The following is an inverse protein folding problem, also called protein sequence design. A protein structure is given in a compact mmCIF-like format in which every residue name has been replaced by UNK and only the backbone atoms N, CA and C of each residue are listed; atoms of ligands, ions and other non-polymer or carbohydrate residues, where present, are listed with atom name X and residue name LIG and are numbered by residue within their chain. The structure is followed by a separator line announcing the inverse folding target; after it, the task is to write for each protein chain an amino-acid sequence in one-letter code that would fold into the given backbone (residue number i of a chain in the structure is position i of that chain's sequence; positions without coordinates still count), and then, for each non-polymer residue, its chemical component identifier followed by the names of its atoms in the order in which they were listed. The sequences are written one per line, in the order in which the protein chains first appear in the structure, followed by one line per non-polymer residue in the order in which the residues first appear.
data_IF_539780416370
#
_entry.id   IF_539780416370
#
_cell.length_a   1.000
_cell.length_b   1.000
_cell.length_c   1.000
_cell.angle_alpha   90.00
_cell.angle_beta   90.00
_cell.angle_gamma   90.00
#
_symmetry.space_group_name_H-M   'P 1'
#
loop_
_entity.id
_entity.type
_entity.pdbx_description
1 polymer ?
#
# COMPACT_ATOMS: atom_id res chain seq x y z
N UNK A 1 -3.23 -3.05 22.13
CA UNK A 1 -4.20 -3.06 20.77
C UNK A 1 -5.50 -3.24 21.09
N UNK A 2 -6.21 -2.51 20.39
CA UNK A 2 -8.00 -2.94 21.05
C UNK A 2 -7.79 -3.92 20.11
N UNK A 3 -8.26 -4.83 20.86
CA UNK A 3 -9.04 -6.13 20.44
C UNK A 3 -10.03 -6.03 19.76
N UNK A 4 -10.46 -6.00 18.43
CA UNK A 4 -11.43 -5.94 18.15
C UNK A 4 -12.27 -7.26 17.63
N UNK A 5 -13.28 -7.65 18.99
CA UNK A 5 -14.06 -8.52 18.98
C UNK A 5 -14.87 -9.06 18.03
N UNK A 6 -13.84 -9.70 17.58
CA UNK A 6 -14.49 -10.29 15.94
C UNK A 6 -15.95 -11.30 16.81
N UNK A 7 -16.95 -11.34 16.20
CA UNK A 7 -18.11 -12.47 16.30
C UNK A 7 -17.65 -13.70 15.94
N UNK A 8 -17.48 -15.07 16.46
CA UNK A 8 -17.06 -16.22 16.06
C UNK A 8 -18.23 -16.63 14.97
N UNK A 9 -18.57 -16.39 14.01
CA UNK A 9 -18.97 -17.32 12.90
C UNK A 9 -18.31 -17.82 11.81
N UNK A 10 -18.79 -18.76 11.38
CA UNK A 10 -18.13 -19.43 10.15
C UNK A 10 -17.62 -18.37 8.66
N UNK A 11 -19.19 -17.65 8.60
CA UNK A 11 -19.17 -16.42 7.09
C UNK A 11 -17.80 -15.44 7.63
N UNK A 12 -17.18 -15.02 8.58
CA UNK A 12 -16.72 -14.08 9.10
C UNK A 12 -15.25 -14.65 9.23
N UNK A 13 -15.42 -16.35 9.36
CA UNK A 13 -13.73 -17.23 9.12
C UNK A 13 -13.49 -16.89 7.81
N UNK A 14 -14.79 -17.44 6.70
CA UNK A 14 -14.29 -17.59 5.55
C UNK A 14 -13.93 -16.38 4.75
N UNK A 15 -14.50 -15.13 5.62
CA UNK A 15 -14.19 -13.59 4.87
C UNK A 15 -12.68 -13.05 5.44
N UNK A 16 -12.09 -13.95 6.46
CA UNK A 16 -11.14 -13.47 7.10
C UNK A 16 -10.02 -14.77 6.32
N UNK A 17 -10.18 -15.49 5.96
CA UNK A 17 -9.18 -16.74 4.89
C UNK A 17 -10.04 -15.92 3.56
N UNK A 18 -10.60 -15.16 2.71
CA UNK A 18 -10.38 -14.69 2.02
C UNK A 18 -9.52 -13.26 1.63
N UNK A 19 -9.56 -12.91 2.58
CA UNK A 19 -8.70 -11.28 3.14
C UNK A 19 -7.25 -11.72 3.22
N UNK A 20 -6.63 -13.18 4.38
CA UNK A 20 -5.56 -13.68 4.13
C UNK A 20 -4.92 -13.71 2.67
N UNK A 21 -5.87 -14.90 1.48
CA UNK A 21 -5.79 -14.90 0.41
C UNK A 21 -4.95 -13.59 -0.72
N UNK A 22 -6.39 -12.67 -0.38
CA UNK A 22 -6.14 -11.25 -0.96
C UNK A 22 -4.58 -10.78 -0.52
N UNK A 23 -4.40 -10.71 0.60
CA UNK A 23 -3.48 -10.31 0.94
C UNK A 23 -2.03 -10.74 1.03
N UNK A 24 -1.78 -11.99 0.51
CA UNK A 24 -0.98 -12.59 0.25
C UNK A 24 -0.57 -12.64 -1.41
N UNK A 25 -1.22 -12.39 -2.01
CA UNK A 25 -1.28 -11.81 -3.78
C UNK A 25 -1.00 -10.74 -3.68
N UNK A 26 -1.39 -9.69 -2.98
CA UNK A 26 -0.97 -8.17 -2.85
C UNK A 26 0.39 -7.94 -2.25
N UNK A 27 0.96 -8.71 -1.38
CA UNK A 27 2.06 -8.73 -1.17
C UNK A 27 3.03 -8.99 -2.01
N UNK A 28 2.87 -10.29 -3.00
CA UNK A 28 3.83 -10.19 -4.13
C UNK A 28 3.98 -9.36 -5.18
N UNK A 29 2.84 -9.01 -5.20
CA UNK A 29 2.58 -7.92 -6.51
C UNK A 29 3.32 -6.46 -6.15
N UNK A 30 3.24 -6.25 -5.08
CA UNK A 30 3.72 -5.35 -4.43
C UNK A 30 5.46 -5.38 -4.00
N UNK A 31 5.69 -6.41 -4.05
CA UNK A 31 7.27 -6.81 -3.74
C UNK A 31 7.47 -6.72 -5.64
N UNK A 32 6.85 -7.31 -6.38
CA UNK A 32 7.63 -7.39 -7.80
C UNK A 32 7.56 -5.86 -8.07
N UNK A 33 6.29 -5.05 -7.74
CA UNK A 33 6.40 -3.66 -8.27
C UNK A 33 7.93 -2.53 -7.23
N UNK A 34 7.83 -3.28 -6.50
CA UNK A 34 9.27 -2.87 -5.88
C UNK A 34 10.48 -2.84 -6.53
N UNK A 35 10.72 -4.51 -6.58
CA UNK A 35 11.72 -4.70 -7.17
C UNK A 35 11.99 -4.29 -8.73
N UNK A 36 10.89 -4.05 -9.75
CA UNK A 36 11.46 -3.12 -10.96
C UNK A 36 11.25 -1.93 -10.86
N UNK A 37 10.81 -1.22 -9.54
CA UNK A 37 11.09 0.03 -9.47
C UNK A 37 12.69 0.54 -9.07
N UNK A 38 12.86 -0.23 -8.34
CA UNK A 38 14.47 -0.17 -7.62
C UNK A 38 15.50 -0.83 -8.64
N UNK A 39 15.12 -1.26 -9.81
CA UNK A 39 15.87 -1.78 -10.93
C UNK A 39 16.12 -0.53 -12.23
N UNK A 40 14.93 0.14 -12.12
CA UNK A 40 14.70 1.06 -12.57
C UNK A 40 15.48 2.72 -11.90
N UNK A 41 15.05 2.60 -10.49
CA UNK A 41 15.93 3.58 -10.14
C UNK A 41 17.44 3.73 -10.37
N UNK A 42 18.13 2.37 -10.20
CA UNK A 42 19.31 2.43 -10.10
C UNK A 42 19.84 2.64 -11.89
N UNK A 43 19.11 2.00 -12.43
CA UNK A 43 19.80 2.76 -13.73
C UNK A 43 19.63 4.68 -13.85
N UNK A 44 18.41 5.18 -14.01
CA UNK A 44 18.37 6.44 -13.07
C UNK A 44 19.65 7.09 -12.49
N UNK A 45 20.36 6.75 -11.47
CA UNK A 45 21.14 6.53 -10.67
C UNK A 45 22.11 6.83 -11.15
N UNK A 46 22.47 5.54 -12.16
CA UNK A 46 24.14 5.56 -12.80
C UNK A 46 23.99 6.39 -13.96
N UNK A 47 23.06 7.02 -14.43
CA UNK A 47 23.46 7.98 -16.00
C UNK A 47 23.22 9.47 -14.74
N UNK A 48 22.01 9.76 -13.72
CA UNK A 48 22.54 10.77 -12.83
C UNK A 48 24.22 10.75 -12.54
N UNK A 49 24.84 10.02 -12.56
CA UNK A 49 26.15 10.25 -11.83
C UNK A 49 27.51 10.51 -12.82
N UNK A 50 27.06 10.22 -14.10
CA UNK A 50 27.29 10.09 -15.28
C UNK A 50 27.57 11.48 -15.69
N UNK A 51 26.01 11.70 -15.66
CA UNK A 51 25.69 13.66 -15.80
C UNK A 51 26.20 14.56 -15.10
N UNK A 52 26.30 14.15 -13.89
CA UNK A 52 26.58 14.89 -12.63
C UNK A 52 28.63 15.19 -12.65
N UNK A 53 29.32 14.22 -13.24
CA UNK A 53 30.47 13.88 -13.55
C UNK A 53 31.06 15.16 -14.63
N UNK A 54 30.12 15.21 -15.75
CA UNK A 54 30.28 15.88 -16.80
C UNK A 54 29.68 17.46 -16.55
N UNK A 55 28.68 17.77 -15.65
CA UNK A 55 28.86 19.06 -15.28
C UNK A 55 29.61 19.72 -14.54
N UNK A 56 30.17 18.47 -13.77
CA UNK A 56 31.24 19.04 -12.55
C UNK A 56 32.36 19.10 -13.40
N UNK A 57 32.74 18.63 -14.60
CA UNK A 57 34.18 18.83 -15.35
C UNK A 57 33.70 19.84 -15.73
N UNK A 58 32.33 20.48 -16.68
CA UNK A 58 32.13 21.48 -17.21
C UNK A 58 32.28 22.89 -16.48
N UNK A 59 31.61 22.82 -15.25
CA UNK A 59 31.74 23.84 -14.53
C UNK A 59 33.22 24.20 -14.34
N UNK A 60 34.06 23.47 -13.80
CA UNK A 60 35.62 23.49 -13.03
C UNK A 60 36.34 24.42 -14.33
N UNK A 61 36.03 23.97 -15.66
CA UNK A 61 36.33 24.87 -16.51
C UNK A 61 36.31 26.02 -17.03
N UNK A 62 34.46 26.49 -16.84
CA UNK A 62 34.38 27.31 -16.61
C UNK A 62 34.62 28.38 -15.58
N UNK A 63 34.43 27.89 -14.52
CA UNK A 63 35.19 28.48 -13.42
C UNK A 63 36.68 28.60 -13.28
N UNK A 64 37.52 28.16 -14.14
CA UNK A 64 38.75 28.70 -14.30
C UNK A 64 38.92 29.48 -15.48
N UNK A 65 38.10 29.88 -16.15
CA UNK A 65 38.53 30.83 -17.36
C UNK A 65 37.86 31.56 -16.76
N UNK A 66 37.34 32.48 -15.79
CA UNK A 66 36.14 33.21 -15.15
C UNK A 66 37.38 33.44 -14.16
N UNK A 67 38.02 32.98 -13.22
CA UNK A 67 38.40 33.62 -12.72
C UNK A 67 39.88 34.34 -13.23
N UNK A 68 40.46 33.60 -14.39
CA UNK A 68 41.61 34.69 -14.95
C UNK A 68 41.18 35.68 -15.45
N UNK A 69 39.03 36.17 -15.92
CA UNK A 69 39.18 37.23 -16.13
C UNK A 69 38.98 37.77 -15.69
N UNK A 70 38.70 37.36 -14.29
CA UNK A 70 38.06 38.11 -13.09
C UNK A 70 39.69 38.98 -12.65
N UNK A 71 40.55 38.50 -13.06
CA UNK A 71 42.04 38.88 -12.42
C UNK A 71 42.42 39.61 -13.55
N UNK A 72 42.42 39.69 -14.64
CA UNK A 72 42.64 40.90 -15.54
C UNK A 72 41.68 41.81 -16.11
N UNK A 73 40.17 41.77 -15.51
CA UNK A 73 39.25 42.49 -15.40
C UNK A 73 38.84 43.34 -14.25
N UNK A 74 38.40 44.62 -13.87
CA UNK A 74 38.40 45.32 -13.07
C UNK A 74 36.82 44.65 -12.63
N UNK A 75 36.34 44.73 -11.34
CA UNK A 75 34.96 43.97 -10.78
C UNK A 75 33.63 44.77 -11.10
N UNK A 76 33.93 46.00 -11.54
CA UNK A 76 32.43 47.17 -12.54
C UNK A 76 32.38 46.45 -13.65
N UNK A 77 33.48 46.80 -14.33
CA UNK A 77 33.67 45.98 -15.61
C UNK A 77 32.48 44.81 -16.47
N UNK A 78 33.60 43.83 -15.11
CA UNK A 78 32.47 42.61 -15.43
C UNK A 78 31.05 42.34 -14.71
N UNK A 79 30.90 42.91 -13.72
CA UNK A 79 29.44 42.81 -13.35
C UNK A 79 28.42 44.13 -14.35
N UNK A 80 29.53 45.09 -14.96
CA UNK A 80 28.03 45.86 -16.13
C UNK A 80 28.12 44.91 -17.15
N UNK A 81 29.26 44.19 -17.56
CA UNK A 81 29.23 43.19 -18.49
C UNK A 81 28.53 41.47 -18.26
N UNK A 82 27.87 41.61 -17.46
CA UNK A 82 26.72 40.59 -16.86
C UNK A 82 25.33 40.71 -16.19
N UNK A 83 25.39 42.20 -16.34
CA UNK A 83 24.30 42.46 -15.65
C UNK A 83 23.00 42.46 -16.94
N UNK A 84 22.79 42.06 -18.10
CA UNK A 84 21.59 42.30 -18.68
C UNK A 84 22.32 40.72 -19.65
N UNK A 85 21.37 39.38 -19.14
CA UNK A 85 21.47 38.30 -20.02
C UNK A 85 20.68 38.51 -21.44
N UNK A 86 20.90 38.25 -22.24
CA UNK A 86 20.41 38.55 -24.23
C UNK A 86 19.47 37.11 -24.14
N UNK A 87 20.12 35.93 -23.74
CA UNK A 87 19.77 34.60 -23.79
C UNK A 87 18.80 34.08 -22.53
N UNK A 88 17.72 33.73 -23.41
CA UNK A 88 16.74 33.38 -22.47
C UNK A 88 16.22 31.81 -22.48
N UNK A 89 15.89 30.96 -21.62
CA UNK A 89 15.57 29.48 -21.56
C UNK A 89 14.03 29.75 -21.41
N UNK A 90 12.92 28.85 -21.95
CA UNK A 90 11.40 29.15 -21.67
C UNK A 90 11.73 27.59 -21.70
N UNK A 91 11.00 27.03 -20.13
CA UNK A 91 11.14 25.58 -19.80
C UNK A 91 9.89 24.53 -19.96
N UNK A 92 8.95 24.17 -20.49
CA UNK A 92 8.43 23.41 -20.76
C UNK A 92 8.06 21.75 -20.42
N UNK A 93 6.77 22.07 -18.96
CA UNK A 93 7.11 20.72 -18.21
C UNK A 93 5.73 19.35 -18.73
N UNK A 94 6.16 18.59 -19.14
CA UNK A 94 5.31 17.50 -19.59
C UNK A 94 5.62 16.32 -18.85
N UNK A 95 4.54 15.47 -18.17
CA UNK A 95 4.95 14.49 -17.61
C UNK A 95 4.36 13.17 -18.19
N UNK A 96 5.03 12.17 -17.71
CA UNK A 96 5.40 10.97 -18.04
C UNK A 96 5.22 10.01 -17.07
N UNK A 97 4.33 8.95 -16.86
CA UNK A 97 4.06 8.13 -15.92
C UNK A 97 5.14 6.74 -15.99
N UNK A 98 5.74 6.17 -15.10
CA UNK A 98 6.62 5.36 -15.10
C UNK A 98 6.28 4.36 -13.30
N UNK A 99 5.57 3.33 -13.56
CA UNK A 99 4.89 2.41 -13.14
C UNK A 99 4.05 3.09 -11.99
N UNK A 100 3.27 3.64 -12.10
CA UNK A 100 2.18 4.87 -11.40
C UNK A 100 3.62 6.05 -10.47
N UNK A 101 3.90 6.18 -11.10
CA UNK A 101 4.95 7.62 -10.97
C UNK A 101 4.88 8.71 -12.28
N UNK A 102 4.50 10.05 -11.77
CA UNK A 102 4.18 10.97 -12.60
C UNK A 102 5.93 11.29 -12.72
N UNK A 103 6.41 11.29 -13.35
CA UNK A 103 7.09 11.75 -13.58
C UNK A 103 7.75 13.22 -14.82
N UNK A 104 8.38 14.07 -14.33
CA UNK A 104 8.28 15.78 -14.93
C UNK A 104 9.50 15.07 -16.33
N UNK A 105 9.39 15.54 -17.74
CA UNK A 105 10.26 15.91 -18.83
C UNK A 105 10.12 16.87 -19.14
N UNK A 106 11.17 17.42 -19.20
CA UNK A 106 11.46 18.87 -19.67
C UNK A 106 11.96 18.99 -20.44
N UNK A 107 11.12 19.82 -21.57
CA UNK A 107 11.31 20.55 -22.70
C UNK A 107 11.66 22.28 -23.04
N UNK A 108 13.06 22.23 -23.29
CA UNK A 108 13.82 23.67 -23.50
C UNK A 108 13.78 23.88 -24.80
N UNK A 109 13.62 25.36 -24.37
CA UNK A 109 13.70 25.99 -26.08
C UNK A 109 14.36 27.19 -25.86
N UNK A 110 15.15 27.26 -25.94
CA UNK A 110 16.20 28.58 -26.03
C UNK A 110 15.75 29.77 -27.36
N UNK A 111 15.69 31.16 -26.85
CA UNK A 111 15.30 32.19 -27.52
C UNK A 111 15.76 32.60 -28.61
N UNK A 112 17.37 32.04 -28.34
CA UNK A 112 18.10 32.68 -29.91
C UNK A 112 18.61 31.75 -30.14
N UNK A 113 18.64 31.76 -31.52
CA UNK A 113 19.22 30.87 -32.50
C UNK A 113 20.65 30.94 -33.41
N UNK A 114 21.49 32.60 -32.71
CA UNK A 114 22.46 33.05 -32.96
C UNK A 114 23.68 32.48 -31.92
N UNK A 115 24.39 31.93 -32.34
CA UNK A 115 26.03 31.80 -31.60
C UNK A 115 26.49 32.79 -30.79
N UNK A 116 26.16 33.58 -31.89
CA UNK A 116 27.01 35.63 -31.13
C UNK A 116 25.89 35.94 -30.51
N UNK A 117 24.64 35.43 -29.90
CA UNK A 117 24.03 35.64 -28.95
C UNK A 117 24.33 35.42 -27.55
N UNK A 118 25.02 34.74 -27.31
CA UNK A 118 25.63 34.24 -26.10
C UNK A 118 26.01 35.23 -25.30
N UNK A 119 27.08 36.13 -26.12
CA UNK A 119 27.34 37.23 -25.70
C UNK A 119 26.91 38.58 -24.96
N UNK A 120 26.78 39.27 -23.80
CA UNK A 120 25.82 40.17 -23.66
C UNK A 120 26.59 41.21 -23.53
N UNK A 121 27.75 41.03 -23.81
CA UNK A 121 28.43 42.28 -24.41
C UNK A 121 29.07 43.07 -25.33
N UNK A 122 29.71 44.03 -25.48
CA UNK A 122 30.53 44.44 -26.14
C UNK A 122 32.35 43.84 -25.90
N UNK A 123 32.69 43.52 -27.58
CA UNK A 123 34.44 42.77 -27.10
C UNK A 123 35.51 44.06 -27.33
N UNK A 124 34.65 45.12 -27.33
CA UNK A 124 36.22 45.71 -26.98
C UNK A 124 36.88 46.12 -25.79
N UNK A 125 35.51 46.16 -24.93
CA UNK A 125 36.09 46.11 -23.41
C UNK A 125 36.16 44.89 -22.43
N UNK A 126 36.04 44.43 -22.89
CA UNK A 126 35.90 42.51 -22.25
C UNK A 126 37.16 41.64 -22.71
N UNK A 127 37.94 40.59 -21.93
CA UNK A 127 38.68 40.07 -22.13
C UNK A 127 37.93 38.87 -22.84
N UNK A 128 39.36 37.97 -23.66
CA UNK A 128 38.91 36.73 -24.39
C UNK A 128 38.28 35.55 -23.12
N UNK A 129 38.98 35.25 -22.34
CA UNK A 129 38.85 34.68 -21.07
C UNK A 129 37.22 34.96 -20.66
N UNK A 130 36.71 35.77 -20.69
CA UNK A 130 35.62 36.03 -20.43
C UNK A 130 34.59 34.73 -21.29
N UNK A 131 35.26 35.34 -22.59
CA UNK A 131 34.20 34.72 -24.04
C UNK A 131 34.33 33.02 -23.69
N UNK A 132 35.70 32.71 -23.24
CA UNK A 132 35.91 31.25 -23.11
C UNK A 132 35.14 30.68 -21.83
N UNK A 133 34.89 31.64 -21.09
CA UNK A 133 33.94 31.22 -19.54
C UNK A 133 32.63 30.99 -20.16
N UNK A 134 31.70 32.05 -20.54
CA UNK A 134 30.62 32.11 -20.71
C UNK A 134 30.07 31.05 -22.17
N UNK A 135 31.26 30.73 -23.20
CA UNK A 135 31.12 29.28 -23.76
C UNK A 135 31.11 28.16 -23.11
N UNK A 136 31.61 28.15 -22.39
CA UNK A 136 31.57 26.99 -21.69
C UNK A 136 30.66 26.29 -20.56
N UNK A 137 30.45 27.66 -19.97
CA UNK A 137 29.18 27.61 -19.28
C UNK A 137 27.47 27.27 -20.35
N UNK A 138 27.55 28.19 -21.19
CA UNK A 138 26.54 27.85 -22.69
C UNK A 138 26.64 26.45 -22.57
N UNK A 139 28.08 25.60 -23.11
CA UNK A 139 27.83 23.90 -23.40
C UNK A 139 27.21 22.93 -22.49
N UNK A 140 27.65 23.53 -20.85
CA UNK A 140 27.18 22.85 -19.77
C UNK A 140 25.75 23.00 -19.29
N UNK A 141 24.92 24.26 -19.79
CA UNK A 141 23.66 24.84 -19.58
C UNK A 141 22.60 22.85 -19.58
N UNK A 142 22.67 22.33 -21.04
CA UNK A 142 22.09 21.18 -21.58
C UNK A 142 22.75 20.43 -20.39
N UNK A 143 23.10 19.89 -20.43
CA UNK A 143 23.26 18.74 -19.45
C UNK A 143 22.89 18.98 -17.75
N UNK A 144 23.31 20.80 -17.81
CA UNK A 144 22.36 20.79 -16.11
C UNK A 144 21.43 20.82 -16.17
N UNK A 145 20.44 21.16 -17.33
CA UNK A 145 19.23 21.25 -17.29
C UNK A 145 18.56 19.53 -16.99
N UNK A 146 19.18 18.87 -18.07
CA UNK A 146 18.97 17.48 -18.37
C UNK A 146 19.10 16.66 -16.69
N UNK A 147 20.43 17.30 -15.84
CA UNK A 147 20.79 16.17 -14.41
C UNK A 147 19.47 16.81 -13.67
N UNK A 148 18.99 18.03 -13.56
CA UNK A 148 18.01 18.83 -12.71
C UNK A 148 16.59 17.76 -13.31
N UNK A 149 16.30 17.21 -14.45
CA UNK A 149 15.41 16.33 -15.18
C UNK A 149 15.53 15.22 -13.99
N UNK A 150 16.93 14.56 -14.33
CA UNK A 150 16.62 12.98 -13.70
C UNK A 150 16.91 13.47 -12.16
N UNK A 151 17.65 14.10 -11.54
CA UNK A 151 17.54 14.02 -9.84
C UNK A 151 15.97 14.29 -9.76
N UNK A 152 15.07 15.17 -10.19
CA UNK A 152 13.94 15.12 -10.00
C UNK A 152 13.23 13.69 -9.93
N UNK A 153 13.66 13.10 -11.41
CA UNK A 153 12.84 11.71 -11.12
C UNK A 153 13.68 10.86 -10.14
N UNK A 154 14.84 11.07 -9.79
CA UNK A 154 15.48 9.96 -8.74
C UNK A 154 14.59 9.83 -7.75
N UNK A 155 14.45 11.60 -7.00
CA UNK A 155 13.76 11.79 -5.66
C UNK A 155 12.25 11.15 -5.75
N UNK A 156 11.24 10.52 -6.88
CA UNK A 156 10.22 10.39 -7.03
C UNK A 156 10.38 9.20 -6.86
N UNK A 157 11.14 8.42 -7.70
CA UNK A 157 10.78 7.22 -7.73
C UNK A 157 11.54 6.81 -6.25
N UNK A 158 12.46 7.62 -5.42
CA UNK A 158 12.65 6.76 -4.49
C UNK A 158 11.42 7.04 -3.24
N UNK A 159 10.89 8.11 -3.34
CA UNK A 159 9.80 8.12 -2.17
C UNK A 159 8.51 6.90 -2.63
N UNK A 160 8.48 6.61 -4.32
CA UNK A 160 7.69 5.64 -3.78
C UNK A 160 8.22 4.49 -3.95
N UNK A 161 9.32 4.18 -4.09
CA UNK A 161 10.29 2.43 -3.52
C UNK A 161 9.83 2.66 -1.88
N UNK A 162 9.92 3.86 -0.88
CA UNK A 162 10.08 3.67 0.36
C UNK A 162 8.50 3.50 0.91
N UNK A 163 7.32 4.49 0.56
CA UNK A 163 6.31 3.97 0.65
C UNK A 163 5.77 2.64 0.08
N UNK A 164 6.21 1.95 -0.81
CA UNK A 164 5.82 0.44 -1.46
C UNK A 164 6.78 -0.35 -0.14
N UNK A 165 7.28 -0.08 0.02
CA UNK A 165 8.31 -0.87 1.09
C UNK A 165 7.84 -1.07 2.67
N UNK A 166 7.46 0.37 2.68
CA UNK A 166 6.39 0.26 4.51
C UNK A 166 5.37 -0.44 3.87
N UNK A 167 4.65 -0.43 2.61
CA UNK A 167 3.54 -1.51 2.18
C UNK A 167 3.75 -2.56 2.42
N UNK A 168 4.86 -3.03 1.79
CA UNK A 168 5.56 -4.74 1.79
C UNK A 168 5.50 -5.13 3.38
N UNK A 169 6.13 -4.03 4.40
CA UNK A 169 6.75 -4.39 5.33
C UNK A 169 5.58 -4.78 6.56
N UNK A 170 4.46 -4.17 6.16
CA UNK A 170 3.28 -3.77 6.90
C UNK A 170 2.60 -5.26 6.95
N UNK A 171 2.17 -5.52 5.35
CA UNK A 171 1.54 -6.74 4.75
C UNK A 171 2.46 -8.00 5.49
N UNK A 172 3.61 -7.72 5.59
CA UNK A 172 4.58 -9.34 5.23
C UNK A 172 4.54 -9.64 6.86
N UNK A 173 5.28 -8.54 8.12
CA UNK A 173 5.26 -8.79 9.29
C UNK A 173 4.01 -8.22 10.27
N UNK A 174 2.80 -7.58 9.78
CA UNK A 174 2.23 -7.28 10.49
C UNK A 174 0.59 -8.14 10.38
N UNK A 175 0.10 -7.61 9.17
CA UNK A 175 -1.14 -8.16 8.26
C UNK A 175 -1.54 -9.75 8.15
N UNK A 176 -0.48 -10.21 7.99
CA UNK A 176 -0.22 -11.56 7.38
C UNK A 176 -0.24 -12.56 8.43
N UNK A 177 1.05 -12.52 9.05
CA UNK A 177 0.99 -13.29 10.47
C UNK A 177 -0.19 -13.20 11.69
N UNK A 178 -0.58 -11.95 12.21
CA UNK A 178 -1.92 -11.40 13.16
C UNK A 178 -3.01 -12.38 12.42
N UNK A 179 -2.93 -12.40 10.99
CA UNK A 179 -4.58 -12.60 10.24
C UNK A 179 -4.28 -14.27 10.47
N UNK A 180 -2.97 -15.01 9.92
CA UNK A 180 -2.77 -16.28 9.94
C UNK A 180 -2.55 -16.65 11.11
N UNK A 181 -1.56 -16.73 12.30
CA UNK A 181 -1.64 -17.12 13.51
C UNK A 181 -2.23 -16.88 14.59
N UNK A 182 -3.26 -15.42 14.54
CA UNK A 182 -3.87 -14.99 16.00
C UNK A 182 -5.06 -15.04 15.35
N UNK A 183 -5.80 -14.51 14.76
CA UNK A 183 -7.33 -14.04 14.50
C UNK A 183 -8.13 -15.70 14.19
N UNK A 184 -7.51 -16.24 13.12
CA UNK A 184 -7.79 -17.31 12.28
C UNK A 184 -8.01 -18.71 13.45
N UNK A 185 -6.54 -18.95 14.19
CA UNK A 185 -6.69 -19.69 14.56
C UNK A 185 -7.68 -20.17 16.12
N UNK A 186 -7.74 -18.91 16.60
CA UNK A 186 -8.83 -18.37 17.73
C UNK A 186 -10.57 -18.47 17.61
N UNK A 187 -10.03 -18.09 16.18
CA UNK A 187 -12.30 -17.87 15.75
C UNK A 187 -12.19 -19.27 15.75
N UNK A 188 -11.12 -19.93 14.81
CA UNK A 188 -11.55 -21.89 14.48
C UNK A 188 -12.24 -22.44 16.04
N UNK A 189 -11.35 -22.14 16.88
CA UNK A 189 -11.41 -22.29 18.47
C UNK A 189 -12.48 -22.14 19.08
N UNK A 190 -13.24 -20.96 18.72
CA UNK A 190 -14.04 -20.48 19.64
C UNK A 190 -15.74 -20.87 18.87
N UNK A 191 -15.51 -21.46 17.19
CA UNK A 191 -16.41 -21.62 16.44
C UNK A 191 -16.61 -23.20 16.94
N UNK A 192 -15.41 -23.46 17.50
CA UNK A 192 -15.55 -25.42 18.17
C UNK A 192 -15.96 -25.56 19.42
N UNK A 193 -15.53 -24.35 19.83
CA UNK A 193 -16.40 -24.44 21.54
C UNK A 193 -17.96 -23.67 21.30
N UNK A 194 -18.18 -23.54 20.44
CA UNK A 194 -19.85 -22.75 20.42
C UNK A 194 -20.75 -24.45 19.98
N UNK A 195 -20.07 -24.81 18.32
CA UNK A 195 -20.73 -26.27 18.35
C UNK A 195 -20.77 -27.25 19.80
N UNK A 196 -19.47 -27.22 20.29
CA UNK A 196 -19.50 -28.01 21.08
C UNK A 196 -20.77 -27.55 22.27
N UNK A 197 -20.79 -26.61 22.34
CA UNK A 197 -22.50 -26.15 23.55
C UNK A 197 -23.37 -26.39 22.92
N UNK A 198 -23.59 -25.97 21.89
CA UNK A 198 -24.74 -26.26 20.98
C UNK A 198 -25.34 -28.19 21.09
N UNK A 199 -24.49 -28.97 20.57
CA UNK A 199 -24.60 -30.64 20.55
C UNK A 199 -25.12 -30.78 22.34
N UNK A 200 -24.00 -30.09 23.04
CA UNK A 200 -24.37 -30.52 24.67
C UNK A 200 -26.02 -29.73 25.17
N UNK A 201 -26.12 -29.17 24.52
CA UNK A 201 -27.64 -28.22 24.55
C UNK A 201 -28.78 -29.17 24.01
N UNK A 202 -28.11 -29.56 22.73
CA UNK A 202 -29.50 -30.43 21.87
C UNK A 202 -29.47 -32.14 22.33
N UNK A 203 -28.30 -32.57 22.94
CA UNK A 203 -28.41 -33.87 23.58
C UNK A 203 -29.52 -33.66 25.21
N UNK A 204 -29.22 -32.89 25.79
CA UNK A 204 -30.18 -32.07 27.25
C UNK A 204 -30.98 -32.38 26.72
N UNK A 205 -31.57 -31.43 25.34
CA UNK A 205 -33.31 -30.96 25.46
C UNK A 205 -33.68 -32.11 24.85
N UNK A 206 -33.02 -33.21 23.93
CA UNK A 206 -33.09 -34.52 23.69
C UNK A 206 -33.76 -35.39 24.49
N UNK A 207 -32.38 -35.48 26.12
CA UNK A 207 -33.14 -36.13 27.36
C UNK A 207 -33.95 -35.76 28.02
N UNK A 208 -34.58 -34.23 28.32
CA UNK A 208 -35.57 -33.23 28.59
C UNK A 208 -37.18 -34.47 28.46
N UNK A 209 -37.17 -34.10 26.66
CA UNK A 209 -38.39 -34.07 25.71
C UNK A 209 -38.45 -35.90 26.24
N UNK A 210 -37.32 -36.65 25.69
CA UNK A 210 -37.18 -38.37 26.15
C UNK A 210 -38.16 -38.37 27.90
N UNK A 211 -37.54 -37.92 28.69
CA UNK A 211 -38.59 -37.90 29.94
C UNK A 211 -39.78 -37.39 30.38
N UNK A 212 -40.14 -36.30 29.59
CA UNK A 212 -41.12 -35.71 29.25
C UNK A 212 -42.70 -36.80 28.47
N UNK A 213 -41.63 -37.44 27.57
CA UNK A 213 -42.72 -38.13 27.04
C UNK A 213 -42.64 -39.44 27.89
N UNK A 214 -41.73 -40.09 29.00
CA UNK A 214 -41.95 -40.98 29.30
C UNK A 214 -43.01 -40.76 30.66
N UNK A 215 -42.90 -39.52 31.05
CA UNK A 215 -44.28 -39.47 32.11
C UNK A 215 -45.33 -39.10 31.77
N UNK A 216 -45.77 -38.53 30.52
CA UNK A 216 -47.04 -38.64 29.54
C UNK A 216 -47.34 -40.07 29.58
N UNK A 217 -46.57 -40.82 28.72
CA UNK A 217 -46.45 -42.44 28.85
C UNK A 217 -47.14 -42.71 30.21
N UNK A 218 -46.41 -42.43 31.14
CA UNK A 218 -46.63 -43.13 32.48
C UNK A 218 -48.42 -42.66 33.04
N UNK A 219 -48.57 -41.40 32.59
CA UNK A 219 -49.94 -41.04 33.21
C UNK A 219 -51.07 -41.71 32.59
N UNK A 220 -50.63 -41.89 30.93
CA UNK A 220 -51.48 -42.19 30.50
C UNK A 220 -51.85 -44.12 30.82
N UNK A 221 -51.14 -44.24 31.02
CA UNK A 221 -51.19 -45.98 31.56
C UNK A 221 -51.89 -45.73 33.23
N UNK A 222 -51.38 -45.02 33.92
CA UNK A 222 -52.17 -44.63 35.26
C UNK A 222 -53.11 -44.33 34.36
N UNK A 223 -54.14 -43.32 33.96
CA UNK A 223 -55.56 -42.87 33.80
C UNK A 223 -55.90 -44.65 32.77
N UNK A 224 -55.32 -45.29 32.24
CA UNK A 224 -56.36 -46.58 31.56
C UNK A 224 -55.90 -47.57 32.78
N UNK A 225 -55.20 -47.75 33.81
CA UNK A 225 -55.82 -48.72 35.10
C UNK A 225 -56.89 -48.00 35.84
N UNK A 226 -56.90 -47.06 36.08
CA UNK A 226 -57.99 -46.79 36.93
C UNK A 226 -59.50 -46.17 35.81
N UNK A 227 -59.30 -46.09 34.85
CA UNK A 227 -61.05 -46.13 34.21
C UNK A 227 -61.11 -48.19 33.75
N UNK A 228 -59.99 -48.56 33.72
CA UNK A 228 -60.18 -50.12 33.97
C UNK A 228 -60.99 -50.56 35.15
N UNK A 229 -60.41 -50.25 36.19
CA UNK A 229 -60.44 -50.58 37.73
C UNK A 229 -62.24 -50.15 38.04
N UNK A 230 -62.39 -48.88 37.18
CA UNK A 230 -63.67 -48.00 37.44
C UNK A 230 -64.71 -49.03 36.65
N UNK A 231 -64.40 -49.48 35.39
CA UNK A 231 -65.40 -50.47 34.67
C UNK A 231 -65.24 -51.85 35.71
N UNK A 232 -64.55 -52.40 35.77
CA UNK A 232 -64.61 -53.74 36.86
C UNK A 232 -65.45 -53.22 38.21
N UNK A 233 -65.33 -52.46 38.29
CA UNK A 233 -65.89 -52.09 40.02
C UNK A 233 -68.09 -51.49 39.38
N UNK A 234 -67.97 -51.30 38.30
CA UNK A 234 -69.24 -51.02 37.81
C UNK A 234 -69.70 -51.81 37.15
N UNK A 235 -69.04 -53.16 36.69
CA UNK A 235 -69.63 -54.66 35.89
C UNK A 235 -69.76 -55.26 37.44
N UNK A 236 -68.79 -55.29 38.44
CA UNK A 236 -69.04 -55.84 39.99
C UNK A 236 -70.30 -55.97 40.22
N UNK A 237 -70.66 -54.36 40.68
CA UNK A 237 -72.20 -54.46 41.03
C UNK A 237 -73.46 -54.86 40.60
N UNK A 238 -73.60 -55.39 39.58
CA UNK A 238 -74.56 -56.12 38.88
C UNK A 238 -74.74 -57.42 38.63
N UNK A 239 -74.15 -58.03 39.94
CA UNK A 239 -74.36 -59.61 40.11
C UNK A 239 -75.09 -60.12 42.20
N UNK A 240 -76.12 -59.23 41.75
CA UNK A 240 -76.92 -59.42 43.31
C UNK A 240 -78.02 -60.48 43.04
N UNK A 241 -77.98 -61.25 43.82
CA UNK A 241 -78.46 -62.72 44.15
C UNK A 241 -80.01 -62.64 43.18
N UNK A 242 -79.99 -64.03 43.23
CA UNK A 242 -81.77 -63.99 42.61
C UNK A 242 -82.09 -65.02 44.09
N UNK A 243 -82.90 -64.21 44.45
CA UNK A 243 -83.99 -64.64 45.88
C UNK A 243 -84.92 -66.17 45.43
N UNK A 244 -84.30 -67.13 46.43
CA UNK A 244 -85.66 -68.27 46.25
C UNK A 244 -86.47 -68.40 46.80
N UNK A 245 -87.50 -68.82 45.79
CA UNK A 245 -88.63 -69.23 46.41
C UNK A 245 -89.56 -70.20 45.46
#
# INVERSE_FOLDING_TARGET
MPSTTINPTRMELTRLKGRLKTAQRGHKLLKDKRDELMKQFMDVVRENRALRKRVEEGLMRAHGSFTVASALMSTEMLEQALLYPKQSVELDMTFQNIMSVNVPVYHFKTKSDDAGEIYPYGFATTSGELDGAVEALSGVLQDMLRLAEIEKTSQLLAEEIEKTRRRVNALEYVMIPNTKYVKIPQMEEAIQYITMKLDENERANTIRLMKVKDMLLKEAIEEKREADERAIEAFGGRTGAPEET
#
